data_IF_198967916954
#
_entry.id   IF_198967916954
#
_cell.length_a   1.000
_cell.length_b   1.000
_cell.length_c   1.000
_cell.angle_alpha   90.00
_cell.angle_beta   90.00
_cell.angle_gamma   90.00
#
_symmetry.space_group_name_H-M   'P 1'
#
loop_
_entity.id
_entity.type
_entity.pdbx_description
1 polymer ?
#
# COMPACT_ATOMS: atom_id res chain seq x y z
N UNK A 1 -5.06 17.97 -15.82
CA UNK A 1 -5.72 18.04 -14.29
C UNK A 1 -5.02 19.18 -13.83
N UNK A 2 -6.40 19.60 -12.70
CA UNK A 2 -5.55 20.82 -11.88
C UNK A 2 -4.72 20.68 -11.28
N UNK A 3 -3.42 21.36 -10.92
CA UNK A 3 -2.77 20.89 -10.08
C UNK A 3 -3.24 20.47 -7.85
N UNK A 4 -3.32 19.40 -7.72
CA UNK A 4 -4.15 18.81 -6.63
C UNK A 4 -3.68 19.59 -5.42
N UNK A 5 -4.91 20.44 -4.61
CA UNK A 5 -4.22 20.94 -3.75
C UNK A 5 -3.79 19.83 -2.57
N UNK A 6 -2.49 20.11 -2.09
CA UNK A 6 -2.20 19.16 -0.37
C UNK A 6 -2.12 20.12 0.66
N UNK A 7 -3.03 19.66 1.43
CA UNK A 7 -3.10 19.95 2.74
C UNK A 7 -2.01 19.26 3.42
N UNK A 8 -1.77 19.93 4.83
CA UNK A 8 -0.52 19.34 5.87
C UNK A 8 -1.59 17.91 5.96
N UNK A 9 -2.59 17.70 6.87
CA UNK A 9 -3.11 16.59 6.90
C UNK A 9 -2.63 15.83 8.56
N UNK A 10 -2.87 14.80 8.86
CA UNK A 10 -2.35 14.06 9.87
C UNK A 10 -1.94 13.07 9.77
N UNK A 11 -0.71 12.99 10.64
CA UNK A 11 0.46 11.61 10.88
C UNK A 11 -0.04 10.59 11.43
N UNK A 12 -1.42 10.56 12.24
CA UNK A 12 -1.62 9.33 12.19
C UNK A 12 -3.20 9.01 11.86
N UNK A 13 -4.24 8.19 11.23
CA UNK A 13 -3.17 6.79 11.11
C UNK A 13 -2.70 6.69 10.03
N UNK A 14 -1.53 5.71 10.30
CA UNK A 14 -0.91 5.35 9.06
C UNK A 14 -1.19 4.83 8.04
N UNK A 15 -1.29 4.69 6.71
CA UNK A 15 -1.99 4.57 5.19
C UNK A 15 -2.35 5.50 4.73
N UNK A 16 -3.68 5.33 3.89
CA UNK A 16 -4.76 6.12 3.43
C UNK A 16 -6.16 5.71 4.14
N UNK A 17 -6.40 6.99 4.47
CA UNK A 17 -8.04 6.93 5.09
C UNK A 17 -8.69 7.90 4.91
N UNK A 18 -9.71 7.74 4.15
CA UNK A 18 -10.80 8.70 3.79
C UNK A 18 -12.04 9.07 4.62
N UNK A 19 -12.43 9.68 4.56
CA UNK A 19 -12.90 10.97 5.32
C UNK A 19 -14.35 11.22 4.80
N UNK A 20 -14.40 11.07 3.75
CA UNK A 20 -16.10 11.55 2.36
C UNK A 20 -15.62 12.73 1.72
N UNK A 21 -14.81 13.30 1.97
CA UNK A 21 -14.59 14.74 1.26
C UNK A 21 -12.78 14.55 0.67
N UNK A 22 -12.05 13.48 1.07
CA UNK A 22 -10.55 13.37 0.80
C UNK A 22 -9.97 12.02 0.84
N UNK A 23 -9.31 12.03 1.23
CA UNK A 23 -7.77 10.74 1.71
C UNK A 23 -6.69 11.60 2.21
N UNK A 24 -6.38 11.48 3.53
CA UNK A 24 -5.30 11.19 4.17
C UNK A 24 -4.50 10.30 4.02
N UNK A 25 -3.14 10.82 3.87
CA UNK A 25 -1.65 9.44 3.84
C UNK A 25 -1.09 10.25 4.57
N UNK A 26 -0.55 8.91 5.27
CA UNK A 26 0.55 9.24 6.21
C UNK A 26 1.55 7.78 5.79
N UNK A 27 2.84 7.98 5.50
CA UNK A 27 3.93 6.73 5.78
C UNK A 27 5.26 7.55 6.57
N UNK A 28 5.43 6.68 7.56
CA UNK A 28 6.45 6.19 8.15
C UNK A 28 7.95 5.92 7.13
N UNK A 29 8.95 6.68 7.36
CA UNK A 29 9.97 6.64 7.04
C UNK A 29 11.29 7.55 7.72
N UNK A 30 12.26 6.71 8.58
CA UNK A 30 13.16 7.69 9.40
C UNK A 30 14.48 8.20 8.13
N UNK A 31 14.24 7.43 7.40
CA UNK A 31 15.50 7.82 6.32
C UNK A 31 15.52 8.21 5.04
N UNK A 32 14.36 8.85 4.97
CA UNK A 32 13.95 9.38 3.72
C UNK A 32 14.14 11.07 3.60
N UNK A 33 14.75 11.44 2.58
CA UNK A 33 14.65 12.97 2.28
C UNK A 33 13.81 13.33 1.33
N UNK A 34 12.31 13.17 0.89
CA UNK A 34 11.11 13.42 0.77
C UNK A 34 10.66 11.92 0.14
N UNK A 35 9.52 12.61 0.04
CA UNK A 35 8.30 11.19 0.09
C UNK A 35 7.74 12.07 -0.95
N UNK A 36 7.28 10.88 -2.53
CA UNK A 36 6.48 11.23 -3.64
C UNK A 36 5.31 10.43 -3.21
N UNK A 37 4.15 10.75 -3.11
CA UNK A 37 2.83 10.48 -3.22
C UNK A 37 2.62 10.17 -4.79
N UNK A 38 2.27 9.09 -5.38
CA UNK A 38 2.29 8.37 -7.08
C UNK A 38 0.63 8.18 -7.11
N UNK A 39 -0.33 8.97 -7.42
CA UNK A 39 -1.49 9.07 -7.82
C UNK A 39 -1.50 8.44 -9.45
N UNK A 40 -2.31 7.34 -9.57
CA UNK A 40 -2.80 6.85 -10.53
C UNK A 40 -4.24 6.82 -11.15
N UNK A 41 -4.09 7.48 -12.31
CA UNK A 41 -5.45 7.73 -13.51
C UNK A 41 -5.51 5.81 -14.32
N UNK A 42 -7.11 5.96 -14.24
CA UNK A 42 -7.62 4.72 -15.02
C UNK A 42 -6.70 3.99 -16.53
N UNK A 43 -5.78 5.15 -16.86
CA UNK A 43 -5.24 5.15 -18.00
C UNK A 43 -3.53 4.36 -17.50
N UNK A 44 -3.37 4.81 -16.71
CA UNK A 44 -2.29 4.36 -15.63
C UNK A 44 -1.36 5.45 -15.77
N UNK A 45 -1.58 6.81 -16.19
CA UNK A 45 -0.72 7.63 -15.92
C UNK A 45 -0.44 8.25 -14.60
N UNK A 46 0.65 8.20 -14.03
CA UNK A 46 1.20 8.34 -12.95
C UNK A 46 1.22 10.00 -12.37
N UNK A 47 0.86 11.13 -11.52
CA UNK A 47 0.64 11.98 -11.15
C UNK A 47 1.64 12.12 -9.46
N UNK A 48 2.69 13.16 -9.91
CA UNK A 48 3.51 12.59 -8.38
C UNK A 48 2.89 13.69 -7.72
N UNK A 49 3.32 13.61 -6.33
CA UNK A 49 2.30 14.81 -5.23
C UNK A 49 3.79 14.74 -4.00
N UNK A 50 4.65 15.46 -3.66
CA UNK A 50 5.28 15.80 -2.60
C UNK A 50 4.39 15.68 -1.12
N UNK A 51 4.84 15.22 -0.65
CA UNK A 51 4.20 14.95 0.77
C UNK A 51 4.91 16.09 1.66
N UNK A 52 4.68 17.06 2.00
CA UNK A 52 5.74 18.46 2.81
C UNK A 52 5.73 18.14 4.03
N UNK A 53 4.83 17.64 4.98
CA UNK A 53 4.90 17.82 6.13
C UNK A 53 5.41 16.55 6.56
N UNK A 54 5.67 16.47 8.07
CA UNK A 54 6.68 15.60 8.62
C UNK A 54 6.53 15.85 10.10
N UNK A 55 5.93 14.50 10.49
CA UNK A 55 5.92 14.73 12.28
C UNK A 55 6.18 13.19 12.90
N UNK A 56 7.13 13.43 13.39
CA UNK A 56 7.56 11.86 14.41
C UNK A 56 7.70 10.69 13.22
N UNK A 57 8.66 11.48 12.23
CA UNK A 57 9.25 10.44 10.79
C UNK A 57 8.44 10.23 9.95
N UNK A 58 6.60 10.17 10.10
CA UNK A 58 5.92 10.26 9.34
C UNK A 58 5.36 11.63 8.42
N UNK A 59 5.38 10.83 7.37
CA UNK A 59 5.45 12.23 5.64
C UNK A 59 4.15 11.55 5.71
N UNK A 60 3.23 13.28 5.49
CA UNK A 60 1.77 12.97 5.26
C UNK A 60 1.40 14.17 4.81
N UNK A 61 -0.11 13.98 4.49
CA UNK A 61 -0.84 15.15 3.47
C UNK A 61 -2.39 14.45 3.13
N UNK A 62 -2.88 15.85 3.04
CA UNK A 62 -4.50 15.23 2.99
C UNK A 62 -4.77 15.68 1.19
N UNK A 63 -5.36 15.08 0.75
CA UNK A 63 -5.80 15.44 -0.49
C UNK A 63 -7.20 15.48 -0.87
N UNK A 64 -7.92 16.23 -1.27
CA UNK A 64 -9.08 16.87 -1.09
C UNK A 64 -9.77 16.53 -2.41
N UNK A 65 -11.03 15.58 -2.34
CA UNK A 65 -11.59 14.95 -3.51
C UNK A 65 -10.71 13.92 -3.82
N UNK A 66 -10.03 13.41 -3.11
CA UNK A 66 -9.40 11.83 -3.45
C UNK A 66 -10.43 10.68 -2.78
N UNK A 67 -10.81 9.93 -3.90
CA UNK A 67 -12.05 9.22 -3.21
C UNK A 67 -11.64 7.84 -3.53
N UNK A 68 -12.55 6.75 -2.58
CA UNK A 68 -12.11 5.53 -2.66
C UNK A 68 -11.88 4.66 -4.41
N UNK A 69 -11.35 3.60 -4.55
CA UNK A 69 -10.96 3.23 -5.69
C UNK A 69 -9.42 4.16 -6.48
N UNK A 70 -9.30 5.12 -5.88
CA UNK A 70 -8.03 5.68 -6.60
C UNK A 70 -6.59 4.89 -5.90
N UNK A 71 -6.15 4.80 -7.07
CA UNK A 71 -4.57 4.20 -6.93
C UNK A 71 -3.89 4.52 -6.65
N UNK A 72 -2.89 4.49 -5.99
CA UNK A 72 -1.30 5.31 -5.47
C UNK A 72 -0.52 4.25 -5.24
N UNK A 73 0.55 4.71 -4.64
CA UNK A 73 1.90 4.32 -4.66
C UNK A 73 2.88 5.32 -3.51
N UNK A 74 4.22 5.08 -3.61
CA UNK A 74 5.29 5.76 -2.93
C UNK A 74 6.25 6.16 -3.70
N UNK A 75 6.99 6.83 -3.67
CA UNK A 75 8.34 6.78 -4.25
C UNK A 75 9.38 7.61 -3.09
N UNK A 76 10.25 6.78 -2.76
CA UNK A 76 11.23 7.87 -0.79
C UNK A 76 12.48 7.51 -1.88
N UNK A 77 12.89 8.64 -1.60
CA UNK A 77 14.03 9.46 -2.07
C UNK A 77 15.24 9.11 -0.82
N UNK A 78 15.69 9.15 -0.62
CA UNK A 78 16.95 9.39 0.46
C UNK A 78 18.18 8.28 0.03
N UNK A 79 19.09 8.22 1.11
CA UNK A 79 20.37 7.26 1.22
C UNK A 79 20.35 6.07 0.59
N UNK A 80 21.05 5.35 -0.74
CA UNK A 80 21.59 4.25 -1.17
C UNK A 80 22.83 3.62 -0.37
N UNK A 81 22.85 3.07 0.69
CA UNK A 81 24.18 2.64 1.18
C UNK A 81 23.45 1.26 1.72
N UNK A 82 23.84 -0.05 0.70
CA UNK A 82 23.06 -1.24 1.38
C UNK A 82 23.72 -2.06 2.27
N UNK A 83 24.91 -1.34 2.37
CA UNK A 83 25.78 -1.70 3.72
C UNK A 83 25.45 -1.36 5.59
N UNK A 84 24.59 -0.64 4.95
CA UNK A 84 24.90 0.01 6.25
C UNK A 84 22.45 0.06 6.54
N UNK A 85 21.98 -1.14 5.03
CA UNK A 85 20.52 -1.33 4.96
C UNK A 85 19.39 -0.08 4.69
N UNK A 86 20.24 1.48 4.15
CA UNK A 86 19.62 2.14 3.52
C UNK A 86 19.46 2.00 1.80
N UNK A 87 18.42 1.36 1.80
CA UNK A 87 17.66 1.15 -0.08
C UNK A 87 17.00 2.14 -0.47
N UNK A 88 16.82 3.30 -0.30
CA UNK A 88 16.08 4.40 -0.85
C UNK A 88 16.21 4.54 -2.53
N UNK A 89 15.12 4.60 -3.06
CA UNK A 89 15.22 4.47 -4.56
C UNK A 89 13.98 4.68 -5.14
N UNK A 90 14.02 6.51 -5.80
CA UNK A 90 12.61 6.86 -5.86
C UNK A 90 12.10 5.83 -7.75
N UNK A 91 12.92 5.81 -8.39
CA UNK A 91 12.47 4.41 -9.32
C UNK A 91 11.70 3.35 -9.13
N UNK A 92 11.84 2.86 -8.19
CA UNK A 92 10.96 1.80 -7.35
C UNK A 92 9.46 2.73 -7.00
N UNK A 93 8.52 2.06 -7.48
CA UNK A 93 6.63 2.38 -6.60
C UNK A 93 6.79 1.50 -5.83
N UNK A 94 7.03 1.69 -4.46
CA UNK A 94 6.28 1.12 -3.32
C UNK A 94 4.68 1.05 -3.25
N UNK A 95 4.19 -0.38 -2.43
CA UNK A 95 2.98 -0.50 -1.94
C UNK A 95 3.13 0.28 -0.55
N UNK A 96 1.92 0.34 -0.23
CA UNK A 96 1.91 1.13 0.92
C UNK A 96 1.98 0.19 2.13
N UNK A 97 2.92 0.11 2.90
CA UNK A 97 2.81 -1.19 4.21
C UNK A 97 1.45 -1.18 4.59
N UNK A 98 0.41 -0.29 4.85
CA UNK A 98 -0.54 0.02 5.27
C UNK A 98 -2.00 0.08 4.36
N UNK A 99 -1.63 -0.09 3.32
CA UNK A 99 -2.68 -0.33 2.03
C UNK A 99 -3.64 -1.49 2.31
N UNK A 100 -4.68 -1.39 2.50
CA UNK A 100 -6.06 -1.95 2.82
C UNK A 100 -6.61 -2.50 1.77
N UNK A 101 -6.43 -2.30 0.52
CA UNK A 101 -6.64 -2.85 -0.82
C UNK A 101 -5.15 -2.76 -1.95
N UNK A 102 -4.97 -3.60 -2.63
CA UNK A 102 -3.82 -3.98 -3.79
C UNK A 102 -4.89 -4.34 -4.80
N UNK A 103 -4.10 -3.81 -5.92
CA UNK A 103 -4.88 -3.89 -7.55
C UNK A 103 -3.62 -3.92 -8.34
N UNK A 104 -3.16 -5.19 -8.98
CA UNK A 104 -2.71 -5.83 -9.80
C UNK A 104 -1.63 -6.86 -9.33
N UNK A 105 -0.65 -7.41 -10.28
CA UNK A 105 0.09 -8.58 -10.09
C UNK A 105 1.39 -8.22 -10.42
N UNK A 106 2.19 -8.55 -9.44
CA UNK A 106 3.97 -8.29 -9.58
C UNK A 106 4.46 -9.12 -10.64
N UNK A 107 4.89 -8.42 -11.83
CA UNK A 107 5.37 -8.74 -12.78
C UNK A 107 7.20 -9.01 -12.60
N UNK A 108 7.15 -9.91 -12.36
CA UNK A 108 8.69 -10.19 -12.26
C UNK A 108 9.54 -10.22 -12.89
N UNK A 109 10.93 -9.20 -12.40
CA UNK A 109 11.82 -8.96 -13.58
C UNK A 109 13.08 -7.82 -13.03
N UNK A 110 14.11 -7.58 -13.54
CA UNK A 110 14.79 -6.30 -13.64
C UNK A 110 14.76 -5.64 -12.76
N UNK A 111 13.62 -4.72 -13.85
CA UNK A 111 12.63 -3.29 -12.81
C UNK A 111 12.23 -3.41 -11.45
N UNK A 112 11.53 -4.49 -10.70
CA UNK A 112 11.23 -4.38 -9.56
C UNK A 112 12.40 -4.33 -8.47
N UNK A 113 13.63 -4.96 -8.80
CA UNK A 113 14.63 -5.11 -8.04
C UNK A 113 14.92 -3.82 -7.86
N UNK A 114 15.58 -3.04 -6.42
CA UNK A 114 16.33 -1.97 -5.97
C UNK A 114 17.79 -1.79 -6.47
N UNK A 115 18.07 -3.30 -7.06
CA UNK A 115 19.29 -3.32 -7.08
C UNK A 115 19.52 -4.15 -8.29
N UNK A 116 20.58 -3.96 -9.52
CA UNK A 116 21.43 -4.96 -10.31
C UNK A 116 21.44 -5.81 -9.95
N UNK A 117 21.34 -6.93 -11.03
CA UNK A 117 21.29 -8.44 -10.85
C UNK A 117 23.00 -8.91 -11.11
N UNK A 118 23.71 -9.30 -10.23
CA UNK A 118 25.37 -9.59 -10.27
C UNK A 118 25.97 -8.70 -9.43
N UNK A 119 25.07 -7.32 -9.09
CA UNK A 119 25.93 -6.20 -8.20
C UNK A 119 24.97 -5.75 -7.00
N UNK A 120 24.87 -5.80 -5.81
CA UNK A 120 23.85 -6.05 -5.03
C UNK A 120 23.81 -4.35 -4.25
N UNK A 121 25.01 -4.24 -4.61
CA UNK A 121 25.45 -2.60 -4.04
C UNK A 121 25.17 -1.22 -4.89
N UNK A 122 25.03 -1.83 -6.29
CA UNK A 122 24.53 -1.06 -7.17
C UNK A 122 22.62 -0.78 -7.44
N UNK A 123 22.48 0.74 -7.48
CA UNK A 123 21.27 0.80 -7.46
C UNK A 123 20.84 0.38 -9.14
N UNK A 124 19.66 0.15 -8.89
CA UNK A 124 19.20 -0.26 -10.42
C UNK A 124 17.51 0.35 -10.38
N UNK A 125 18.21 1.47 -11.69
CA UNK A 125 17.34 3.02 -12.06
C UNK A 125 15.93 3.01 -13.18
N UNK A 126 16.06 1.58 -13.50
CA UNK A 126 14.91 1.12 -14.35
C UNK A 126 13.37 1.23 -13.42
N UNK A 127 13.01 1.88 -13.58
CA UNK A 127 11.08 2.22 -13.18
C UNK A 127 10.37 1.20 -12.82
N UNK A 128 9.89 0.45 -11.69
CA UNK A 128 9.45 -0.45 -11.22
C UNK A 128 7.86 -0.34 -11.28
N UNK A 129 7.28 0.92 -11.81
CA UNK A 129 5.84 1.49 -12.05
C UNK A 129 4.88 0.65 -12.83
N UNK A 130 5.12 -0.13 -14.00
CA UNK A 130 4.57 -0.84 -14.74
C UNK A 130 4.54 -2.52 -14.53
N UNK A 131 5.24 -2.65 -13.40
CA UNK A 131 5.71 -4.11 -13.32
C UNK A 131 5.26 -4.67 -11.75
N UNK A 132 4.77 -3.36 -10.49
CA UNK A 132 3.90 -3.56 -9.33
C UNK A 132 2.71 -3.57 -9.52
N UNK A 133 2.26 -3.94 -8.72
CA UNK A 133 0.68 -3.51 -7.77
C UNK A 133 1.18 -2.42 -7.50
N UNK A 134 -0.58 -1.76 -7.13
CA UNK A 134 -0.90 -0.11 -6.39
C UNK A 134 -2.00 -0.61 -5.10
N UNK A 135 -1.24 -0.04 -4.69
CA UNK A 135 -2.33 0.12 -3.19
C UNK A 135 -3.42 0.94 -3.96
N UNK A 136 -4.49 0.53 -3.45
CA UNK A 136 -6.17 1.34 -3.22
C UNK A 136 -6.48 1.78 -2.10
N UNK A 137 -7.18 3.05 -2.36
CA UNK A 137 -8.36 3.96 -1.32
C UNK A 137 -9.30 2.86 -0.93
N UNK A 138 -9.87 2.77 -0.17
CA UNK A 138 -10.98 2.23 0.32
C UNK A 138 -12.04 2.78 1.07
N UNK A 139 -13.07 2.75 1.42
CA UNK A 139 -14.24 3.32 2.18
C UNK A 139 -14.36 2.67 3.32
N UNK A 140 -13.95 2.76 4.32
CA UNK A 140 -14.18 2.45 5.71
C UNK A 140 -15.08 2.23 5.86
N UNK A 141 -16.30 3.27 6.04
CA UNK A 141 -17.26 2.98 6.25
C UNK A 141 -18.20 1.33 5.39
N UNK A 142 -18.88 0.90 6.06
CA UNK A 142 -19.64 -0.31 6.26
C UNK A 142 -21.10 0.02 7.44
N UNK A 143 -22.10 -0.24 5.93
CA UNK A 143 -23.80 0.10 6.62
C UNK A 143 -23.78 -1.73 6.79
N UNK A 144 -23.51 -1.91 8.07
CA UNK A 144 -24.03 -3.15 8.74
C UNK A 144 -25.75 -3.31 8.87
N UNK A 145 -26.45 -2.32 8.71
CA UNK A 145 -28.14 -2.18 8.73
C UNK A 145 -28.60 -2.64 10.41
N UNK A 146 -29.03 -3.52 10.35
CA UNK A 146 -29.72 -4.00 11.28
C UNK A 146 -28.75 -5.19 11.92
N UNK A 147 -27.89 -5.52 11.29
CA UNK A 147 -26.87 -6.91 11.89
C UNK A 147 -25.71 -6.40 13.21
N UNK A 148 -26.22 -6.94 13.72
CA UNK A 148 -25.30 -7.43 14.81
C UNK A 148 -24.45 -8.47 15.44
N UNK A 149 -22.98 -8.32 16.24
CA UNK A 149 -22.56 -9.10 16.42
C UNK A 149 -23.05 -10.34 17.61
N UNK A 150 -23.33 -11.35 17.42
CA UNK A 150 -24.28 -12.44 18.18
C UNK A 150 -23.44 -12.44 19.62
N UNK A 151 -22.60 -11.87 19.79
CA UNK A 151 -21.69 -11.71 21.74
C UNK A 151 -21.95 -13.06 22.36
N UNK A 152 -21.61 -13.94 21.61
CA UNK A 152 -21.39 -14.81 21.99
C UNK A 152 -20.33 -15.16 23.11
N UNK A 153 -20.51 -15.19 24.13
CA UNK A 153 -19.23 -15.90 25.20
C UNK A 153 -18.08 -16.16 24.81
N UNK A 154 -16.84 -15.85 25.32
CA UNK A 154 -15.79 -16.67 24.74
C UNK A 154 -16.05 -18.22 25.13
N UNK A 155 -16.29 -18.89 26.66
CA UNK A 155 -16.20 -19.82 26.97
C UNK A 155 -17.32 -20.56 26.63
N UNK A 156 -18.29 -20.01 25.55
CA UNK A 156 -19.08 -21.09 25.02
C UNK A 156 -18.74 -20.74 23.28
N UNK A 157 -17.89 -20.36 23.17
CA UNK A 157 -17.43 -20.28 21.63
C UNK A 157 -16.08 -21.29 21.62
N UNK A 158 -16.62 -22.09 20.40
CA UNK A 158 -15.66 -22.98 19.90
C UNK A 158 -15.14 -22.66 17.97
N UNK A 159 -13.81 -22.91 18.04
CA UNK A 159 -12.82 -22.09 17.13
C UNK A 159 -12.35 -23.42 16.43
N UNK A 160 -12.85 -23.92 15.11
CA UNK A 160 -12.26 -24.59 14.26
C UNK A 160 -11.67 -24.11 13.39
N UNK A 161 -10.12 -24.32 13.32
CA UNK A 161 -9.02 -24.19 12.01
C UNK A 161 -9.26 -25.05 11.00
N UNK A 162 -9.33 -24.49 9.07
CA UNK A 162 -9.34 -25.47 9.11
C UNK A 162 -8.83 -25.54 7.64
N UNK A 163 -7.78 -25.82 7.04
CA UNK A 163 -7.25 -25.16 5.75
C UNK A 163 -8.07 -26.13 4.21
N UNK A 164 -8.82 -25.05 3.58
CA UNK A 164 -9.25 -25.48 2.92
C UNK A 164 -9.22 -26.03 1.57
N UNK A 165 -8.02 -26.07 1.31
CA UNK A 165 -7.78 -27.11 0.03
C UNK A 165 -6.97 -28.35 1.28
N UNK A 166 -6.54 -28.55 2.16
CA UNK A 166 -6.49 -29.86 2.62
C UNK A 166 -7.82 -30.46 3.43
N UNK A 167 -8.49 -30.32 4.11
CA UNK A 167 -9.52 -30.42 4.63
C UNK A 167 -10.50 -31.37 3.93
N UNK A 168 -10.54 -31.37 2.89
CA UNK A 168 -11.34 -32.53 1.82
C UNK A 168 -10.49 -33.21 1.10
N UNK A 169 -9.41 -33.14 0.93
CA UNK A 169 -8.12 -33.92 0.14
C UNK A 169 -8.30 -34.93 0.08
N UNK A 170 -8.72 -35.87 1.56
CA UNK A 170 -8.08 -37.58 1.44
C UNK A 170 -9.52 -37.90 1.70
N UNK A 171 -10.74 -37.27 1.31
CA UNK A 171 -11.95 -37.38 1.72
C UNK A 171 -12.59 -38.44 0.41
N UNK A 172 -13.01 -39.35 1.10
CA UNK A 172 -13.44 -41.02 0.55
C UNK A 172 -14.70 -40.45 -0.38
N UNK A 173 -15.31 -39.74 -0.20
CA UNK A 173 -16.58 -39.03 -1.20
C UNK A 173 -16.48 -38.31 -2.15
N UNK A 174 -15.32 -37.50 -2.06
CA UNK A 174 -14.42 -35.97 -2.69
C UNK A 174 -14.27 -36.97 -4.06
N UNK A 175 -13.94 -36.49 -5.33
CA UNK A 175 -13.39 -37.20 -6.62
C UNK A 175 -11.90 -36.17 -6.34
N UNK A 176 -10.86 -37.35 -6.83
CA UNK A 176 -9.86 -36.68 -7.42
C UNK A 176 -9.80 -35.72 -8.66
N UNK A 177 -9.90 -34.33 -8.61
CA UNK A 177 -9.91 -33.91 -9.85
C UNK A 177 -8.47 -33.97 -10.46
#
# INVERSE_FOLDING_TARGET
>A
MAATAVWPGDSYPLGATYDGAGTNFGLFSEVADRVELCLFDDDGTETRIDLNEVDGFVWHGYLPGVSPGQRYGYRVHGPYNPAEGKRCNPHKLLIDPYAKAIEGQVNWGQPVFSYQFGHPDRRNNADSAPHVPRSVVVNPYFDWNLDRPPRTPYYETVIYEAHVRGLTREHPVIPDE
#
